data_IF_299137938483
#
_entry.id   IF_299137938483
#
_cell.length_a   1.000
_cell.length_b   1.000
_cell.length_c   1.000
_cell.angle_alpha   90.00
_cell.angle_beta   90.00
_cell.angle_gamma   90.00
#
_symmetry.space_group_name_H-M   'P 1'
#
loop_
_entity.id
_entity.type
_entity.pdbx_description
1 polymer ?
#
# COMPACT_ATOMS: atom_id res chain seq x y z
N UNK A 1 -9.91 10.50 -15.25
CA UNK A 1 -8.82 9.98 -14.23
C UNK A 1 -7.65 10.44 -14.28
N UNK A 2 -6.87 10.33 -13.56
CA UNK A 2 -5.06 10.44 -13.56
C UNK A 2 -4.91 10.04 -14.55
N UNK A 3 -5.07 8.79 -15.05
CA UNK A 3 -4.37 8.43 -16.87
C UNK A 3 -4.78 8.82 -17.82
N UNK A 4 -6.19 9.58 -17.61
CA UNK A 4 -6.75 10.54 -19.10
C UNK A 4 -5.68 12.08 -18.80
N UNK A 5 -4.88 12.44 -17.81
CA UNK A 5 -4.18 13.69 -17.90
C UNK A 5 -2.32 12.70 -18.37
N UNK A 6 -2.00 11.71 -17.86
CA UNK A 6 -0.95 11.39 -18.36
C UNK A 6 -0.73 10.54 -19.84
N UNK A 7 -1.79 9.92 -20.15
CA UNK A 7 -1.95 9.29 -21.33
C UNK A 7 -1.21 7.75 -20.70
N UNK A 8 -1.94 6.90 -21.88
CA UNK A 8 -2.12 5.60 -21.74
C UNK A 8 -0.47 5.08 -21.84
N UNK A 9 0.24 5.66 -22.26
CA UNK A 9 1.82 5.08 -22.08
C UNK A 9 2.70 5.36 -21.31
N UNK A 10 2.46 6.17 -19.90
CA UNK A 10 2.95 7.08 -19.25
C UNK A 10 3.50 5.35 -17.92
N UNK A 11 4.59 5.34 -17.65
CA UNK A 11 5.19 4.20 -17.24
C UNK A 11 5.67 4.63 -15.78
N UNK A 12 4.86 4.20 -14.82
CA UNK A 12 5.02 4.81 -13.20
C UNK A 12 6.01 4.18 -13.14
N UNK A 13 7.03 4.60 -12.10
CA UNK A 13 8.09 4.68 -11.19
C UNK A 13 7.54 4.14 -9.89
N UNK A 14 8.11 3.22 -9.06
CA UNK A 14 8.00 3.59 -7.70
C UNK A 14 8.18 4.57 -7.02
N UNK A 15 8.90 5.61 -7.43
CA UNK A 15 8.58 6.68 -6.35
C UNK A 15 7.46 7.92 -6.46
N UNK A 16 6.80 7.65 -8.03
CA UNK A 16 5.71 8.73 -7.97
C UNK A 16 4.51 7.44 -7.73
N UNK A 17 3.88 6.21 -7.88
CA UNK A 17 3.55 5.66 -7.42
C UNK A 17 3.33 5.26 -5.71
N UNK A 18 4.20 5.29 -5.25
CA UNK A 18 4.45 4.98 -3.88
C UNK A 18 3.54 5.89 -3.04
N UNK A 19 3.85 7.36 -3.06
CA UNK A 19 3.20 8.55 -2.65
C UNK A 19 1.91 8.68 -2.78
N UNK A 20 1.55 7.92 -4.04
CA UNK A 20 0.24 7.89 -4.27
C UNK A 20 -0.60 7.27 -3.80
N UNK A 21 -0.34 5.71 -3.92
CA UNK A 21 -0.42 4.94 -3.50
C UNK A 21 -0.83 5.20 -1.50
N UNK A 22 0.34 5.29 -0.87
CA UNK A 22 0.45 5.82 0.88
C UNK A 22 -1.26 6.65 0.80
N UNK A 23 -1.23 8.16 0.12
CA UNK A 23 -1.97 8.56 0.10
C UNK A 23 -3.78 8.09 0.40
N UNK A 24 -3.86 6.72 -0.97
CA UNK A 24 -5.22 6.11 -1.13
C UNK A 24 -5.05 5.48 0.20
N UNK A 25 -3.90 4.46 1.04
CA UNK A 25 -4.51 4.01 2.03
C UNK A 25 -4.66 5.08 2.81
N UNK A 26 -4.23 5.92 3.12
CA UNK A 26 -4.83 6.72 4.43
C UNK A 26 -6.14 7.61 4.73
N UNK A 27 -7.02 7.58 3.06
CA UNK A 27 -7.88 8.42 3.07
C UNK A 27 -9.11 6.89 2.89
N UNK A 28 -8.41 6.13 2.48
CA UNK A 28 -9.53 4.80 2.64
C UNK A 28 -10.03 4.87 3.61
N UNK A 29 -8.79 5.20 5.03
CA UNK A 29 -9.54 4.91 6.41
C UNK A 29 -10.26 3.10 6.45
N UNK A 30 -9.19 2.27 6.32
CA UNK A 30 -10.00 0.76 6.26
C UNK A 30 -9.58 0.75 8.14
N UNK A 31 -10.82 0.38 8.62
CA UNK A 31 -10.83 0.19 9.74
C UNK A 31 -10.07 -1.37 10.61
N UNK A 32 -9.14 -0.69 11.03
CA UNK A 32 -8.31 -1.93 11.88
C UNK A 32 -7.61 -2.56 10.76
N UNK A 33 -6.71 -1.97 10.11
CA UNK A 33 -5.95 -1.60 9.32
C UNK A 33 -4.76 -2.91 9.26
N UNK A 34 -4.30 -2.62 10.44
CA UNK A 34 -3.13 -3.63 11.10
C UNK A 34 -3.70 -5.35 11.23
N UNK A 35 -5.32 -5.18 11.69
CA UNK A 35 -5.67 -6.69 12.14
C UNK A 35 -6.09 -6.71 10.59
N UNK A 36 -6.34 -6.59 9.51
CA UNK A 36 -6.68 -6.79 8.41
C UNK A 36 -5.60 -7.39 7.46
N UNK A 37 -4.29 -6.91 7.46
CA UNK A 37 -2.95 -6.60 6.60
C UNK A 37 -2.41 -8.60 8.16
N UNK A 38 -2.43 -8.97 8.72
CA UNK A 38 -2.56 -9.98 9.63
C UNK A 38 -3.24 -11.13 9.31
N UNK A 39 -4.18 -10.73 9.33
CA UNK A 39 -5.27 -12.07 8.40
C UNK A 39 -4.88 -12.16 7.07
N UNK A 40 -4.21 -11.36 6.23
CA UNK A 40 -3.58 -11.61 4.94
C UNK A 40 -3.14 -12.66 5.09
N UNK A 41 -1.84 -12.05 5.78
CA UNK A 41 -0.75 -12.36 5.90
C UNK A 41 -0.67 -14.00 6.51
N UNK A 42 -1.69 -14.16 7.92
CA UNK A 42 -1.74 -15.54 8.06
C UNK A 42 -2.70 -16.63 6.93
N UNK A 43 -3.49 -16.25 6.63
CA UNK A 43 -4.48 -17.04 5.88
C UNK A 43 -4.09 -16.69 3.68
N UNK A 44 -2.96 -15.79 3.29
CA UNK A 44 -2.58 -16.05 2.24
C UNK A 44 -2.02 -17.40 1.61
N UNK A 45 -2.39 -18.12 0.60
CA UNK A 45 -1.79 -19.05 -0.04
C UNK A 45 -0.28 -18.91 -0.67
N UNK A 46 0.40 -20.08 -0.21
CA UNK A 46 2.00 -19.59 -0.59
C UNK A 46 2.10 -19.17 -2.10
N UNK A 47 1.43 -19.56 -2.73
CA UNK A 47 2.06 -19.24 -4.64
C UNK A 47 1.52 -18.12 -4.77
N UNK A 48 0.39 -17.46 -3.86
CA UNK A 48 0.06 -15.72 -4.00
C UNK A 48 1.29 -15.06 -3.47
N UNK A 49 1.75 -15.71 -2.92
CA UNK A 49 3.30 -15.15 -1.86
C UNK A 49 4.38 -14.36 -3.04
N UNK A 50 4.30 -15.48 -4.29
CA UNK A 50 5.57 -15.08 -5.00
C UNK A 50 4.91 -14.46 -6.05
N UNK A 51 4.69 -13.56 -6.66
CA UNK A 51 3.91 -12.62 -7.94
C UNK A 51 3.36 -11.21 -7.41
N UNK A 52 2.31 -10.61 -8.45
CA UNK A 52 2.09 -9.51 -8.58
C UNK A 52 1.38 -8.83 -6.99
N UNK A 53 0.58 -10.07 -6.54
CA UNK A 53 -0.03 -9.95 -5.22
C UNK A 53 0.37 -9.99 -3.92
N UNK A 54 1.83 -10.96 -4.18
CA UNK A 54 2.70 -10.83 -3.13
C UNK A 54 3.48 -9.23 -3.43
N UNK A 55 3.78 -8.74 -4.46
CA UNK A 55 4.33 -7.33 -4.52
C UNK A 55 3.13 -6.25 -4.04
N UNK A 56 1.76 -6.06 -4.19
CA UNK A 56 0.72 -5.27 -3.68
C UNK A 56 1.07 -5.18 -2.42
N UNK A 57 0.98 -6.83 -1.94
CA UNK A 57 0.66 -6.78 0.03
C UNK A 57 1.78 -6.42 0.41
N UNK A 58 3.14 -6.63 -0.12
CA UNK A 58 4.22 -6.20 0.57
C UNK A 58 4.51 -4.59 -0.07
N UNK A 59 3.75 -3.71 -0.66
CA UNK A 59 3.74 -2.38 -0.73
C UNK A 59 3.02 -1.76 0.13
N UNK A 60 1.66 -2.53 0.02
CA UNK A 60 0.48 -2.48 1.10
C UNK A 60 1.13 -2.03 2.80
N UNK A 61 1.89 -3.10 3.09
CA UNK A 61 2.34 -3.56 4.43
C UNK A 61 3.83 -2.19 4.85
N UNK A 62 4.26 -1.57 3.77
CA UNK A 62 5.14 -0.34 3.59
C UNK A 62 4.56 1.22 4.23
N UNK A 63 2.87 0.54 3.26
CA UNK A 63 2.55 2.13 3.72
C UNK A 63 2.06 1.84 4.97
N UNK A 64 1.46 0.94 5.54
CA UNK A 64 0.96 0.46 6.88
C UNK A 64 2.20 1.38 8.03
N UNK A 65 3.63 0.90 7.84
CA UNK A 65 4.58 0.80 8.58
C UNK A 65 4.91 2.45 8.74
N UNK A 66 4.67 3.14 7.16
CA UNK A 66 5.30 4.35 7.25
C UNK A 66 4.18 5.26 7.86
N UNK A 67 3.08 5.15 8.11
CA UNK A 67 1.40 5.55 8.42
C UNK A 67 1.77 5.65 10.27
N UNK A 68 2.43 4.47 10.88
CA UNK A 68 2.59 4.09 12.11
C UNK A 68 3.40 4.99 12.36
N UNK A 69 4.78 4.89 11.77
CA UNK A 69 5.83 5.84 12.21
C UNK A 69 5.96 7.51 11.84
N UNK A 70 4.71 8.13 11.23
CA UNK A 70 4.53 9.46 10.87
C UNK A 70 3.52 9.75 12.42
N UNK A 71 2.36 8.57 13.10
CA UNK A 71 1.91 9.03 14.16
C UNK A 71 2.14 8.82 15.18
N UNK A 72 3.68 8.26 15.87
CA UNK A 72 4.46 8.15 16.64
C UNK A 72 5.78 9.14 16.69
N UNK A 73 5.72 10.16 15.34
CA UNK A 73 6.10 10.85 15.48
C UNK A 73 6.01 12.25 15.85
N UNK A 74 4.58 12.27 15.64
CA UNK A 74 3.97 13.11 16.04
C UNK A 74 3.13 13.28 17.75
N UNK A 75 3.86 12.57 18.64
CA UNK A 75 3.70 12.24 19.42
C UNK A 75 4.84 12.52 20.95
N UNK A 76 6.10 13.21 20.26
CA UNK A 76 7.23 13.70 20.51
C UNK A 76 7.39 15.31 20.42
#
# INVERSE_FOLDING_TARGET
TVQKQLGTTYLWTMDELFPVFNFVVVRASVLQLGSEIHFIEDFMEPYLVNGELGIMFTTLKACYYQILQEKMSMTD
#
